data_IF_443379195505
#
_entry.id   IF_443379195505
#
_cell.length_a   1.000
_cell.length_b   1.000
_cell.length_c   1.000
_cell.angle_alpha   90.00
_cell.angle_beta   90.00
_cell.angle_gamma   90.00
#
_symmetry.space_group_name_H-M   'P 1'
#
loop_
_entity.id
_entity.type
_entity.pdbx_description
1 polymer ?
#
# COMPACT_ATOMS: atom_id res chain seq x y z
N UNK A 1 18.35 3.73 -11.90
CA UNK A 1 17.46 3.06 -11.73
C UNK A 1 17.31 2.35 -10.32
N UNK A 2 18.24 1.78 -9.41
CA UNK A 2 18.29 1.35 -8.51
C UNK A 2 17.88 2.30 -7.34
N UNK A 3 18.08 4.33 -7.51
CA UNK A 3 17.79 5.06 -6.42
C UNK A 3 16.30 5.03 -6.70
N UNK A 4 15.34 4.66 -7.68
CA UNK A 4 13.85 4.75 -7.84
C UNK A 4 13.40 4.19 -7.13
N UNK A 5 13.63 2.60 -7.10
CA UNK A 5 13.67 1.42 -6.10
C UNK A 5 13.45 1.87 -4.65
N UNK A 6 14.87 2.66 -4.16
CA UNK A 6 15.20 2.81 -3.05
C UNK A 6 13.91 3.97 -2.34
N UNK A 7 13.42 5.16 -3.47
CA UNK A 7 12.60 5.82 -2.86
C UNK A 7 11.32 5.31 -2.56
N UNK A 8 10.80 4.62 -3.63
CA UNK A 8 9.44 3.65 -3.47
C UNK A 8 9.37 3.07 -1.95
N UNK A 9 10.48 2.17 -1.72
CA UNK A 9 10.28 1.29 -0.65
C UNK A 9 10.80 2.59 0.76
N UNK A 10 10.87 3.65 0.55
CA UNK A 10 10.93 5.19 1.60
C UNK A 10 9.52 5.13 1.70
N UNK A 11 8.94 5.19 0.78
CA UNK A 11 7.47 5.62 0.06
C UNK A 11 6.55 4.73 1.37
N UNK A 12 6.74 3.80 1.07
CA UNK A 12 6.47 2.44 1.50
C UNK A 12 6.69 2.11 2.91
N UNK A 13 7.35 2.53 3.29
CA UNK A 13 8.12 2.36 4.64
C UNK A 13 7.19 3.87 5.82
N UNK A 14 7.70 4.84 5.74
CA UNK A 14 7.12 6.00 5.71
C UNK A 14 4.99 6.01 5.81
N UNK A 15 4.91 5.56 4.77
CA UNK A 15 3.47 5.39 4.39
C UNK A 15 2.96 4.57 5.08
N UNK A 16 3.58 3.02 5.44
CA UNK A 16 3.00 2.05 6.46
C UNK A 16 3.06 2.60 7.75
N UNK A 17 4.19 3.40 8.30
CA UNK A 17 4.24 3.94 9.95
C UNK A 17 3.13 4.97 10.28
N UNK A 18 2.94 6.06 9.14
CA UNK A 18 1.74 6.93 9.41
C UNK A 18 0.56 6.58 9.36
N UNK A 19 0.30 5.63 8.12
CA UNK A 19 -1.24 4.91 8.20
C UNK A 19 -1.48 4.27 9.18
N UNK A 20 -0.22 3.62 9.76
CA UNK A 20 -0.40 2.43 11.11
C UNK A 20 -0.53 3.48 12.37
N UNK A 21 -0.31 4.62 12.27
CA UNK A 21 -0.35 5.40 13.49
C UNK A 21 -1.37 6.04 13.78
N UNK A 22 -1.95 6.22 12.71
CA UNK A 22 -3.62 6.74 12.44
C UNK A 22 -4.46 6.04 12.17
N UNK A 23 -4.14 4.72 12.20
CA UNK A 23 -5.31 4.05 12.08
C UNK A 23 -5.51 3.41 13.58
N UNK A 24 -4.38 3.44 14.77
CA UNK A 24 -4.33 3.15 16.31
C UNK A 24 -4.78 3.87 17.02
N UNK A 25 -4.61 5.42 16.36
CA UNK A 25 -4.96 6.42 16.89
C UNK A 25 -6.79 6.20 16.67
N UNK A 26 -7.51 6.48 15.75
CA UNK A 26 -8.95 6.47 15.06
C UNK A 26 -9.70 5.25 15.97
N UNK A 27 -8.85 3.92 15.81
CA UNK A 27 -9.41 2.30 17.03
C UNK A 27 -9.27 3.00 18.44
N UNK A 28 -8.27 3.79 18.88
CA UNK A 28 -8.19 3.87 20.12
C UNK A 28 -9.73 5.28 20.24
N UNK A 29 -10.11 6.10 19.37
CA UNK A 29 -11.15 6.94 19.80
C UNK A 29 -12.31 6.66 19.27
N UNK A 30 -12.20 4.79 19.16
CA UNK A 30 -13.69 4.09 18.54
C UNK A 30 -14.90 4.95 17.67
N UNK A 31 -13.62 6.45 16.48
CA UNK A 31 -13.99 6.42 15.44
C UNK A 31 -14.88 5.96 14.36
N UNK A 32 -15.60 6.51 13.45
CA UNK A 32 -16.30 5.79 12.79
C UNK A 32 -15.21 5.25 11.50
N UNK A 33 -14.11 6.31 11.36
CA UNK A 33 -13.24 5.95 10.19
C UNK A 33 -12.23 5.36 10.35
N UNK A 34 -11.94 4.10 11.34
CA UNK A 34 -10.49 3.48 11.59
C UNK A 34 -10.33 2.96 10.89
N UNK A 35 -11.36 2.58 9.62
CA UNK A 35 -10.75 1.75 8.99
C UNK A 35 -9.81 2.54 7.27
N UNK A 36 -10.25 4.12 7.26
CA UNK A 36 -9.94 4.65 6.15
C UNK A 36 -8.52 4.73 6.02
N UNK A 37 -7.59 4.48 6.92
CA UNK A 37 -6.04 4.76 6.27
C UNK A 37 -5.47 3.29 5.57
N UNK A 38 -6.45 1.86 5.77
CA UNK A 38 -5.87 0.97 5.40
C UNK A 38 -6.76 1.13 3.85
N UNK A 39 -8.15 0.98 4.09
CA UNK A 39 -8.62 1.62 2.64
C UNK A 39 -8.08 2.45 1.59
N UNK A 40 -7.42 3.43 2.28
CA UNK A 40 -6.55 4.26 0.99
C UNK A 40 -5.44 3.39 0.78
N UNK A 41 -4.52 2.80 1.55
CA UNK A 41 -3.44 1.93 0.74
C UNK A 41 -4.13 1.16 -0.01
N UNK A 42 -5.03 0.19 -0.23
CA UNK A 42 -5.76 -0.93 -0.22
C UNK A 42 -6.06 -0.48 -1.95
N UNK A 43 -6.94 0.69 -1.78
CA UNK A 43 -7.68 1.07 -3.17
C UNK A 43 -6.36 1.79 -3.75
N UNK A 44 -5.60 2.13 -3.22
CA UNK A 44 -4.41 2.71 -4.53
C UNK A 44 -3.24 1.26 -4.88
N UNK A 45 -3.35 0.33 -4.19
CA UNK A 45 -2.86 -0.86 -4.83
C UNK A 45 -4.24 -1.18 -5.64
N UNK A 46 -5.10 -1.68 -5.82
CA UNK A 46 -6.30 -2.05 -6.53
C UNK A 46 -5.93 -1.11 -7.75
N UNK A 47 -6.04 0.74 -7.72
CA UNK A 47 -6.25 1.19 -8.62
C UNK A 47 -4.82 1.33 -9.44
N UNK A 48 -3.62 0.75 -9.03
CA UNK A 48 -2.26 0.89 -9.67
C UNK A 48 -2.44 -0.60 -10.30
N UNK A 49 -3.15 -2.12 -9.71
CA UNK A 49 -2.57 -3.28 -10.90
C UNK A 49 -3.88 -3.01 -11.91
N UNK A 50 -5.14 -1.94 -11.58
CA UNK A 50 -5.92 -1.61 -12.71
C UNK A 50 -5.55 -0.94 -13.97
N UNK A 51 -4.60 0.22 -13.63
CA UNK A 51 -3.56 0.62 -14.61
C UNK A 51 -2.53 -0.55 -15.45
N UNK A 52 -1.86 -1.03 -14.66
CA UNK A 52 -0.81 -1.97 -15.10
C UNK A 52 -1.66 -3.19 -16.15
N UNK A 53 -3.03 -3.12 -15.85
CA UNK A 53 -3.95 -4.43 -16.57
C UNK A 53 -4.35 -3.40 -17.60
N UNK A 54 -4.73 -2.41 -17.59
CA UNK A 54 -5.16 -1.92 -18.79
C UNK A 54 -3.94 -1.48 -20.04
N UNK A 55 -3.05 -1.32 -19.50
CA UNK A 55 -1.82 -0.78 -20.08
C UNK A 55 -0.90 -1.85 -20.84
N UNK A 56 -0.90 -3.22 -20.07
CA UNK A 56 -0.25 -4.71 -20.38
C UNK A 56 -1.18 -4.89 -21.66
N UNK A 57 -2.40 -4.71 -21.88
CA UNK A 57 -3.18 -5.14 -22.66
C UNK A 57 -3.03 -4.37 -24.20
N UNK A 58 -2.45 -3.31 -24.22
CA UNK A 58 -2.03 -2.06 -24.61
C UNK A 58 -0.79 -2.23 -25.56
N UNK A 59 0.23 -2.50 -24.65
CA UNK A 59 1.30 -2.23 -25.23
C UNK A 59 2.27 -3.67 -24.00
N UNK A 60 2.85 -4.10 -25.11
CA UNK A 60 4.37 -5.61 -24.98
C UNK A 60 5.02 -4.47 -24.08
N UNK A 61 4.65 -4.67 -22.79
CA UNK A 61 5.39 -4.27 -21.95
C UNK A 61 6.65 -5.51 -21.36
N UNK A 62 7.81 -4.98 -20.70
CA UNK A 62 9.32 -5.92 -20.66
C UNK A 62 8.83 -6.32 -19.15
N UNK A 63 9.53 -7.48 -19.28
CA UNK A 63 9.47 -8.51 -17.98
C UNK A 63 9.98 -7.56 -17.13
N UNK A 64 11.08 -6.83 -16.89
CA UNK A 64 11.52 -5.93 -15.81
C UNK A 64 10.92 -4.91 -15.15
N UNK A 65 9.89 -4.56 -16.23
CA UNK A 65 8.95 -3.85 -16.06
C UNK A 65 7.15 -3.93 -14.82
N UNK A 66 7.04 -5.28 -15.42
CA UNK A 66 5.89 -6.38 -15.18
C UNK A 66 6.32 -6.71 -13.69
N UNK A 67 7.56 -7.45 -13.61
CA UNK A 67 7.89 -7.93 -12.16
C UNK A 67 8.56 -6.45 -11.43
N UNK A 68 8.52 -5.57 -11.92
CA UNK A 68 9.04 -4.54 -10.84
C UNK A 68 7.43 -3.62 -10.20
N UNK A 69 6.34 -3.71 -11.05
CA UNK A 69 4.99 -3.26 -11.27
C UNK A 69 4.65 -4.72 -10.25
N UNK A 70 4.72 -5.65 -10.10
CA UNK A 70 4.34 -6.77 -9.32
C UNK A 70 4.64 -6.44 -7.82
N UNK A 71 6.02 -5.88 -8.01
CA UNK A 71 6.82 -5.88 -6.71
C UNK A 71 6.37 -4.97 -5.86
N UNK A 72 5.72 -3.74 -6.37
CA UNK A 72 5.27 -2.64 -6.19
C UNK A 72 3.89 -2.83 -5.62
N UNK A 73 2.96 -3.49 -6.62
CA UNK A 73 1.46 -3.88 -5.82
C UNK A 73 1.71 -4.92 -4.49
N UNK A 74 2.73 -5.45 -4.60
CA UNK A 74 2.86 -6.58 -3.48
C UNK A 74 3.18 -5.71 -2.34
N UNK A 75 3.74 -5.05 -2.06
CA UNK A 75 4.46 -4.12 -1.06
C UNK A 75 3.55 -3.27 -0.47
N UNK A 76 2.46 -2.56 -1.61
CA UNK A 76 0.96 -2.04 -1.39
C UNK A 76 0.22 -2.50 -0.38
N UNK A 77 -0.12 -3.99 -0.68
CA UNK A 77 -0.98 -4.62 -0.20
C UNK A 77 -0.59 -5.31 1.17
N UNK A 78 0.95 -5.41 1.12
CA UNK A 78 1.12 -5.54 2.93
C UNK A 78 1.34 -4.87 3.40
N UNK A 79 1.77 -3.41 2.83
CA UNK A 79 1.66 -1.97 3.76
C UNK A 79 0.21 -1.89 4.36
N UNK A 80 -0.98 -2.22 3.21
CA UNK A 80 -2.75 -2.37 3.98
C UNK A 80 -2.41 -2.92 4.81
N UNK A 81 -2.22 -4.37 4.90
CA UNK A 81 -2.74 -5.27 5.42
C UNK A 81 -1.47 -5.04 6.76
N UNK A 82 -0.61 -4.30 7.14
CA UNK A 82 -0.32 -3.94 8.26
C UNK A 82 -0.54 -2.79 8.68
N UNK A 83 -1.15 -1.96 8.62
CA UNK A 83 -2.22 -0.96 9.21
C UNK A 83 -3.41 -1.23 9.64
N UNK A 84 -3.74 -2.53 9.02
CA UNK A 84 -4.68 -2.83 9.38
C UNK A 84 -4.52 -3.69 10.70
N UNK A 85 -3.74 -4.90 10.51
CA UNK A 85 -3.80 -5.34 11.69
C UNK A 85 -3.02 -4.25 13.18
N UNK A 86 -2.35 -3.53 12.54
CA UNK A 86 -1.78 -2.56 13.71
C UNK A 86 -2.60 -2.07 15.20
N UNK A 87 -3.65 -1.29 14.37
CA UNK A 87 -5.21 -0.64 14.79
C UNK A 87 -5.58 -2.23 15.84
N UNK A 88 -5.62 -3.20 15.16
CA UNK A 88 -6.23 -4.44 15.95
C UNK A 88 -5.29 -5.28 17.05
N UNK A 89 -3.64 -5.22 16.99
CA UNK A 89 -2.93 -5.89 17.82
C UNK A 89 -2.66 -4.59 18.89
N UNK A 90 -3.26 -3.27 18.78
CA UNK A 90 -2.92 -2.10 20.06
C UNK A 90 -4.08 -2.36 20.54
N UNK A 91 -4.99 -3.25 20.62
CA UNK A 91 -5.94 -3.60 21.93
C UNK A 91 -5.75 -4.56 22.52
N UNK A 92 -4.76 -5.24 22.59
CA UNK A 92 -4.61 -6.19 23.90
C UNK A 92 -3.68 -5.17 24.69
#
# INVERSE_FOLDING_TARGET
MWWLYIVVLIILIVGTVIGSRYSIKLFKENHAKKFLPFGVAFLIAVISEIIYLIVSKKATLDIDISLSWMMLNMGLFFASGIIYFSAFLTKK
#
